data_IF_448789274205
#
_entry.id   IF_448789274205
#
_cell.length_a   1.000
_cell.length_b   1.000
_cell.length_c   1.000
_cell.angle_alpha   90.00
_cell.angle_beta   90.00
_cell.angle_gamma   90.00
#
_symmetry.space_group_name_H-M   'P 1'
#
loop_
_entity.id
_entity.type
_entity.pdbx_description
1 polymer ?
#
# COMPACT_ATOMS: atom_id res chain seq x y z
N UNK A 1 -0.93 18.44 -17.23
CA UNK A 1 0.43 18.49 -16.56
C UNK A 1 0.99 16.71 -16.57
N UNK A 2 1.90 16.61 -17.19
CA UNK A 2 2.88 15.76 -17.44
C UNK A 2 3.42 15.10 -15.94
N UNK A 3 2.78 14.49 -14.95
CA UNK A 3 3.68 13.85 -13.93
C UNK A 3 4.96 12.96 -14.32
N UNK A 4 6.12 13.81 -14.07
CA UNK A 4 7.60 13.42 -14.44
C UNK A 4 7.87 12.31 -13.65
N UNK A 5 7.87 11.43 -13.04
CA UNK A 5 8.66 10.52 -11.95
C UNK A 5 9.81 10.92 -12.22
N UNK A 6 10.64 11.32 -10.99
CA UNK A 6 12.05 11.18 -11.11
C UNK A 6 12.79 10.12 -11.69
N UNK A 7 14.08 10.22 -12.73
CA UNK A 7 14.54 8.91 -13.04
C UNK A 7 15.38 8.39 -11.83
N UNK A 8 14.72 6.92 -11.59
CA UNK A 8 15.67 6.21 -10.41
C UNK A 8 14.73 6.40 -9.33
N UNK A 9 14.00 7.38 -8.67
CA UNK A 9 13.20 7.19 -7.56
C UNK A 9 12.16 6.45 -7.81
N UNK A 10 11.40 5.54 -7.50
CA UNK A 10 10.44 5.07 -6.79
C UNK A 10 9.92 5.34 -5.85
N UNK A 11 8.58 5.90 -5.67
CA UNK A 11 8.48 6.08 -4.16
C UNK A 11 7.75 4.77 -3.50
N UNK A 12 8.10 4.64 -2.38
CA UNK A 12 7.48 3.16 -1.86
C UNK A 12 6.55 3.23 -0.88
N UNK A 13 5.69 2.80 -1.50
CA UNK A 13 3.95 2.38 -0.17
C UNK A 13 4.00 1.48 0.58
N UNK A 14 4.64 1.41 1.43
CA UNK A 14 4.00 0.06 2.88
C UNK A 14 3.25 0.76 3.96
N UNK A 15 2.56 0.05 4.06
CA UNK A 15 1.35 -0.27 4.99
C UNK A 15 1.59 -1.02 5.70
N UNK A 16 1.49 -0.83 7.11
CA UNK A 16 1.80 -1.75 8.44
C UNK A 16 0.30 -1.31 9.23
N UNK A 17 0.00 -2.62 10.21
CA UNK A 17 -1.20 -2.49 10.80
C UNK A 17 -0.56 -2.89 12.01
N UNK A 18 -0.74 -2.61 13.00
CA UNK A 18 -0.10 -3.09 14.56
C UNK A 18 2.06 -3.72 14.11
N UNK A 19 2.09 -4.35 14.17
CA UNK A 19 3.22 -5.14 13.45
C UNK A 19 3.73 -6.04 12.39
N UNK A 20 2.18 -5.95 11.52
CA UNK A 20 1.87 -6.39 10.73
C UNK A 20 2.15 -5.69 9.12
N UNK A 21 2.84 -5.82 8.11
CA UNK A 21 3.16 -5.80 7.02
C UNK A 21 1.72 -6.06 5.78
N UNK A 22 0.97 -5.20 5.65
CA UNK A 22 -0.23 -5.58 4.82
C UNK A 22 -0.37 -5.05 3.42
N UNK A 23 0.41 -4.17 3.39
CA UNK A 23 0.87 -3.73 1.81
C UNK A 23 2.19 -3.39 1.59
N UNK A 24 3.08 -3.37 0.26
CA UNK A 24 4.15 -3.14 0.27
C UNK A 24 4.43 -2.90 -1.80
N UNK A 25 4.13 -1.77 -1.89
CA UNK A 25 4.22 -1.14 -3.37
C UNK A 25 5.72 -2.09 -3.78
N UNK A 26 7.16 -1.99 -2.84
CA UNK A 26 8.26 -1.89 -2.95
C UNK A 26 8.47 -3.87 -2.78
N UNK A 27 7.59 -4.58 -2.36
CA UNK A 27 7.65 -6.09 -2.13
C UNK A 27 6.53 -6.27 -3.23
N UNK A 28 6.07 -5.79 -4.40
CA UNK A 28 5.33 -6.40 -5.54
C UNK A 28 3.85 -6.39 -5.71
N UNK A 29 2.91 -5.75 -4.25
CA UNK A 29 1.72 -5.48 -4.14
C UNK A 29 1.23 -4.48 -5.10
N UNK A 30 2.13 -3.41 -5.63
CA UNK A 30 1.55 -2.58 -6.60
C UNK A 30 2.13 -1.12 -5.90
N UNK A 31 0.59 -0.28 -6.85
CA UNK A 31 0.15 0.85 -6.58
C UNK A 31 -1.41 0.24 -5.25
N UNK A 32 -1.79 0.82 -4.73
CA UNK A 32 -3.54 0.78 -3.83
C UNK A 32 -4.45 1.20 -4.97
N UNK A 33 -4.53 0.13 -5.97
CA UNK A 33 -5.38 0.66 -7.37
C UNK A 33 -6.48 0.26 -7.52
N UNK A 34 -6.90 -0.88 -7.09
CA UNK A 34 -8.26 -1.24 -6.96
C UNK A 34 -8.93 -1.90 -5.74
N UNK A 35 -10.32 -1.67 -5.50
CA UNK A 35 -10.77 -2.30 -4.52
C UNK A 35 -10.91 -2.87 -3.94
N UNK A 36 -10.06 -4.57 -4.14
CA UNK A 36 -9.80 -5.44 -3.65
C UNK A 36 -8.39 -5.40 -2.71
N UNK A 37 -7.51 -4.53 -3.74
CA UNK A 37 -6.83 -4.09 -2.27
C UNK A 37 -6.30 -3.05 -1.19
N UNK A 38 -7.91 -2.03 -1.34
CA UNK A 38 -8.43 -0.59 -0.54
C UNK A 38 -8.67 -2.07 0.42
N UNK A 39 -9.73 -2.70 0.31
CA UNK A 39 -10.27 -3.82 1.26
C UNK A 39 -9.56 -4.96 1.96
N UNK A 40 -8.70 -4.85 1.36
CA UNK A 40 -7.14 -5.91 1.81
C UNK A 40 -6.96 -4.92 3.25
N UNK A 41 -6.39 -3.76 3.10
CA UNK A 41 -5.80 -2.59 4.13
C UNK A 41 -7.14 -2.52 4.74
N UNK A 42 -8.12 -2.22 4.76
CA UNK A 42 -9.23 -1.46 5.73
C UNK A 42 -9.35 -3.45 6.34
N UNK A 43 -9.43 -4.48 5.91
CA UNK A 43 -10.16 -6.01 7.01
C UNK A 43 -8.89 -5.54 8.25
N UNK A 44 -7.53 -5.64 7.75
CA UNK A 44 -6.66 -5.32 8.74
C UNK A 44 -6.60 -4.87 9.28
N UNK A 45 -7.09 -3.20 9.37
CA UNK A 45 -7.33 -2.29 10.46
C UNK A 45 -8.61 -2.99 11.29
N UNK A 46 -9.48 -3.31 10.62
CA UNK A 46 -10.67 -3.02 11.47
C UNK A 46 -10.35 -4.79 12.32
N UNK A 47 -9.29 -5.53 11.80
CA UNK A 47 -9.24 -6.93 12.96
C UNK A 47 -7.87 -6.48 13.97
N UNK A 48 -8.12 -4.88 13.96
CA UNK A 48 -6.82 -4.76 15.12
C UNK A 48 -7.35 -3.90 15.87
N UNK A 49 -9.32 -3.24 15.86
CA UNK A 49 -9.56 -2.24 16.22
C UNK A 49 -11.02 -3.08 17.21
N UNK A 50 -10.53 -4.70 17.01
CA UNK A 50 -11.33 -5.77 18.24
C UNK A 50 -10.80 -5.46 19.13
#
# INVERSE_FOLDING_TARGET
MSMEATPGTTGWFEVTVGDKLVHSKKGSDGYVDSDKKVDRIVAAIEAQLK
#
